data_IF_538211103024
#
_entry.id   IF_538211103024
#
_cell.length_a   1.000
_cell.length_b   1.000
_cell.length_c   1.000
_cell.angle_alpha   90.00
_cell.angle_beta   90.00
_cell.angle_gamma   90.00
#
_symmetry.space_group_name_H-M   'P 1'
#
loop_
_entity.id
_entity.type
_entity.pdbx_description
1 polymer ?
#
# COMPACT_ATOMS: atom_id res chain seq x y z
N UNK A 1 -22.11 19.04 28.69
CA UNK A 1 -20.94 18.22 29.28
C UNK A 1 -20.04 17.59 28.20
N UNK A 2 -18.79 18.55 28.04
CA UNK A 2 -17.79 17.84 27.48
C UNK A 2 -17.42 16.18 27.74
N UNK A 3 -18.08 15.46 26.12
CA UNK A 3 -17.69 14.11 26.57
C UNK A 3 -16.40 14.21 25.96
N UNK A 4 -15.57 13.22 27.36
CA UNK A 4 -13.92 12.47 27.12
C UNK A 4 -13.93 11.52 26.58
N UNK A 5 -13.53 11.19 25.01
CA UNK A 5 -13.37 9.93 24.30
C UNK A 5 -12.10 9.55 24.80
N UNK A 6 -12.05 7.70 24.91
CA UNK A 6 -11.37 7.10 25.00
C UNK A 6 -10.05 6.79 23.50
N UNK A 7 -9.15 6.41 24.19
CA UNK A 7 -8.17 6.05 22.36
C UNK A 7 -9.06 5.63 21.23
N UNK A 8 -9.75 4.18 22.21
CA UNK A 8 -10.51 3.64 21.51
C UNK A 8 -11.38 4.45 20.20
N UNK A 9 -12.18 5.17 21.24
CA UNK A 9 -13.69 6.34 20.54
C UNK A 9 -12.39 7.44 19.26
N UNK A 10 -11.14 7.45 19.91
CA UNK A 10 -10.51 8.82 18.49
C UNK A 10 -10.52 7.67 17.46
N UNK A 11 -9.85 6.75 17.86
CA UNK A 11 -9.11 5.92 16.69
C UNK A 11 -10.77 5.52 15.59
N UNK A 12 -11.78 4.89 16.22
CA UNK A 12 -13.36 5.07 15.47
C UNK A 12 -13.40 6.21 14.88
N UNK A 13 -13.85 7.25 15.36
CA UNK A 13 -13.71 8.39 14.56
C UNK A 13 -13.20 9.02 13.63
N UNK A 14 -11.58 8.79 13.62
CA UNK A 14 -10.75 8.88 12.51
C UNK A 14 -11.06 8.08 11.30
N UNK A 15 -11.81 6.60 11.81
CA UNK A 15 -12.12 5.76 10.66
C UNK A 15 -13.55 5.99 10.25
N UNK A 16 -14.45 6.56 11.12
CA UNK A 16 -16.11 6.96 10.59
C UNK A 16 -15.35 8.27 9.80
N UNK A 17 -14.46 9.29 9.98
CA UNK A 17 -14.22 10.38 8.53
C UNK A 17 -13.42 9.97 7.47
N UNK A 18 -12.70 8.97 7.69
CA UNK A 18 -12.03 8.16 6.60
C UNK A 18 -13.16 7.37 5.64
N UNK A 19 -14.26 6.65 5.80
CA UNK A 19 -15.66 6.37 5.10
C UNK A 19 -16.02 7.34 4.71
N UNK A 20 -16.11 8.81 5.13
CA UNK A 20 -16.31 9.70 4.57
C UNK A 20 -16.00 10.40 2.72
N UNK A 21 -14.31 9.95 2.85
CA UNK A 21 -13.33 10.06 1.24
C UNK A 21 -13.74 9.08 0.38
N UNK A 22 -14.36 9.91 -0.94
CA UNK A 22 -14.49 9.52 -2.14
C UNK A 22 -13.61 9.51 -2.96
N UNK A 23 -12.36 9.55 -2.10
CA UNK A 23 -10.96 9.28 -3.22
C UNK A 23 -10.37 8.40 -2.31
N UNK A 24 -9.41 7.69 -3.33
CA UNK A 24 -8.35 6.80 -2.40
C UNK A 24 -6.67 7.45 -2.71
N UNK A 25 -5.78 6.93 -1.97
CA UNK A 25 -6.57 6.20 -0.47
C UNK A 25 -7.41 7.33 0.48
N UNK A 26 -8.58 6.38 0.98
CA UNK A 26 -9.30 7.10 2.11
C UNK A 26 -8.11 7.21 3.05
N UNK A 27 -8.26 8.09 3.69
CA UNK A 27 -7.87 8.66 4.86
C UNK A 27 -8.67 9.90 6.03
N UNK A 28 -8.78 9.31 7.31
CA UNK A 28 -9.45 10.04 7.91
C UNK A 28 -8.65 10.53 9.36
N UNK A 29 -8.94 11.49 9.87
CA UNK A 29 -7.63 12.19 10.79
C UNK A 29 -8.64 12.44 12.08
N UNK A 30 -8.69 12.54 13.02
CA UNK A 30 -9.29 12.96 14.29
C UNK A 30 -7.80 13.42 15.34
N UNK A 31 -8.11 14.95 16.09
CA UNK A 31 -7.22 15.22 16.27
C UNK A 31 -7.53 15.67 17.58
N UNK A 32 -7.13 15.43 18.99
CA UNK A 32 -7.72 15.14 20.33
C UNK A 32 -6.48 15.55 21.52
N UNK A 33 -7.15 16.53 22.45
CA UNK A 33 -5.93 16.69 23.39
C UNK A 33 -7.00 16.48 24.63
N UNK A 34 -6.10 15.68 25.76
CA UNK A 34 -6.86 15.43 27.37
C UNK A 34 -7.86 15.21 27.14
N UNK A 35 -8.64 13.55 26.17
CA UNK A 35 -9.14 12.97 25.57
C UNK A 35 -10.76 13.70 25.15
N UNK A 36 -10.19 15.03 24.74
CA UNK A 36 -11.41 16.06 24.24
C UNK A 36 -10.59 15.98 22.54
N UNK A 37 -11.84 15.87 21.91
CA UNK A 37 -12.06 15.95 20.51
C UNK A 37 -12.27 17.32 20.25
N UNK A 38 -11.21 17.73 18.86
CA UNK A 38 -10.67 19.46 18.99
C UNK A 38 -11.04 19.23 17.52
N UNK A 39 -10.74 18.72 16.48
CA UNK A 39 -11.11 18.70 15.35
C UNK A 39 -10.81 17.17 14.45
N UNK A 40 -11.65 17.57 13.45
CA UNK A 40 -11.77 15.83 12.73
C UNK A 40 -11.43 16.28 11.03
N UNK A 41 -10.82 15.74 9.86
CA UNK A 41 -10.56 16.06 8.40
C UNK A 41 -10.66 14.88 7.88
N UNK A 42 -11.48 14.67 6.74
CA UNK A 42 -10.62 13.43 6.06
C UNK A 42 -10.05 14.14 4.48
N UNK A 43 -9.82 13.25 3.40
CA UNK A 43 -9.37 13.17 2.36
C UNK A 43 -10.48 13.84 1.08
N UNK A 44 -10.36 14.60 0.40
CA UNK A 44 -11.41 15.49 -0.36
C UNK A 44 -12.79 16.07 0.76
N UNK A 45 -12.52 16.22 1.51
CA UNK A 45 -13.20 17.52 2.02
C UNK A 45 -13.16 18.83 1.56
N UNK A 46 -11.31 19.28 1.37
CA UNK A 46 -11.29 20.31 0.71
C UNK A 46 -10.15 19.73 -0.53
N UNK A 47 -10.69 20.08 -1.37
CA UNK A 47 -9.98 19.54 -2.97
C UNK A 47 -8.30 19.79 -2.94
N UNK A 48 -7.83 18.89 -3.19
CA UNK A 48 -7.05 18.79 -2.81
C UNK A 48 -5.45 18.76 -1.61
N UNK A 49 -6.30 18.73 -0.64
CA UNK A 49 -5.77 18.82 0.30
C UNK A 49 -5.49 17.24 1.24
N UNK A 50 -4.34 17.16 2.08
CA UNK A 50 -4.82 15.47 2.82
C UNK A 50 -4.94 16.09 4.03
N UNK A 51 -5.85 14.93 4.63
CA UNK A 51 -6.93 14.80 5.90
C UNK A 51 -6.11 15.27 7.14
N UNK A 52 -5.01 15.39 7.32
CA UNK A 52 -3.99 15.90 8.65
C UNK A 52 -3.86 17.50 8.08
N UNK A 53 -4.17 18.25 7.07
CA UNK A 53 -3.94 19.52 6.78
C UNK A 53 -5.02 19.62 6.95
N UNK A 54 -6.52 19.40 6.54
CA UNK A 54 -7.62 19.88 6.92
C UNK A 54 -7.86 20.12 8.19
N UNK A 55 -7.58 19.02 8.86
CA UNK A 55 -7.87 18.92 10.53
C UNK A 55 -6.99 20.02 11.19
N UNK A 56 -5.91 20.11 10.67
CA UNK A 56 -5.04 21.27 11.07
C UNK A 56 -5.86 22.39 11.04
N UNK A 57 -5.73 22.63 10.18
CA UNK A 57 -6.54 24.42 9.74
C UNK A 57 -7.63 24.81 10.11
N UNK A 58 -8.56 23.71 10.82
CA UNK A 58 -9.66 24.05 11.84
C UNK A 58 -9.31 24.24 13.18
N UNK A 59 -8.00 24.63 13.54
CA UNK A 59 -7.46 24.48 14.98
C UNK A 59 -6.16 25.76 14.48
N UNK A 60 -6.42 26.64 16.13
CA UNK A 60 -5.03 27.49 16.26
C UNK A 60 -4.12 27.19 16.99
N UNK A 61 -2.62 27.76 16.59
CA UNK A 61 -1.71 27.46 17.24
C UNK A 61 -1.63 26.69 18.49
N UNK A 62 -2.40 27.14 19.23
CA UNK A 62 -2.33 26.51 20.65
C UNK A 62 -3.33 25.34 21.06
N UNK A 63 -4.10 25.41 20.42
CA UNK A 63 -5.21 23.99 20.37
C UNK A 63 -4.34 22.83 20.08
N UNK A 64 -3.78 22.70 18.87
CA UNK A 64 -2.72 21.48 17.94
C UNK A 64 -1.48 21.77 19.09
N UNK A 65 -0.94 22.36 19.09
CA UNK A 65 0.17 22.42 20.10
C UNK A 65 0.26 21.48 21.45
N UNK A 66 0.90 20.34 21.55
CA UNK A 66 0.76 19.29 22.60
C UNK A 66 -0.39 18.13 22.01
N UNK A 67 -1.16 18.54 21.12
CA UNK A 67 -2.41 16.83 20.96
C UNK A 67 -2.01 16.05 20.47
N UNK A 68 -2.74 15.26 20.32
CA UNK A 68 -2.53 13.65 19.84
C UNK A 68 -3.13 13.53 18.71
N UNK A 69 -2.63 13.20 17.44
CA UNK A 69 -3.01 12.96 16.26
C UNK A 69 -3.19 11.42 15.95
N UNK A 70 -4.64 11.26 15.82
CA UNK A 70 -5.45 9.95 15.36
C UNK A 70 -5.48 9.63 13.11
N UNK A 71 -4.37 9.31 12.77
CA UNK A 71 -4.82 9.25 11.21
C UNK A 71 -4.91 7.94 11.13
N UNK A 72 -5.53 7.77 9.98
CA UNK A 72 -6.38 6.53 9.60
C UNK A 72 -4.57 5.52 8.73
N UNK A 73 -4.07 6.71 8.01
CA UNK A 73 -2.57 6.33 7.18
C UNK A 73 -1.27 6.81 7.40
N UNK A 74 -0.52 6.78 7.34
CA UNK A 74 1.36 7.09 7.51
C UNK A 74 0.76 8.68 7.39
N UNK A 75 1.85 9.19 7.76
CA UNK A 75 1.62 10.68 7.26
C UNK A 75 2.89 10.76 6.22
N UNK A 76 2.16 11.26 5.16
CA UNK A 76 3.41 11.68 3.61
C UNK A 76 4.71 12.48 4.12
N UNK A 77 5.89 11.94 3.33
CA UNK A 77 7.38 12.90 3.75
C UNK A 77 7.30 13.61 2.73
N UNK A 78 7.54 12.98 1.77
CA UNK A 78 7.45 13.84 0.56
C UNK A 78 6.38 14.85 0.22
N UNK A 79 6.63 15.70 -0.53
CA UNK A 79 5.74 17.10 -1.28
C UNK A 79 5.10 16.14 -2.57
N UNK A 80 4.14 15.78 -2.99
CA UNK A 80 3.62 15.57 -4.34
C UNK A 80 2.88 16.46 -4.77
N UNK A 81 2.98 16.47 -6.34
CA UNK A 81 2.59 17.55 -6.78
C UNK A 81 1.93 18.31 -6.98
N UNK A 82 0.84 18.37 -6.25
CA UNK A 82 -0.85 18.76 -5.67
C UNK A 82 -0.18 19.16 -4.70
N UNK A 83 0.76 19.47 -3.92
CA UNK A 83 1.37 19.85 -2.46
C UNK A 83 1.82 20.48 -2.62
N UNK A 84 1.32 22.29 -2.70
CA UNK A 84 2.36 23.46 -2.39
C UNK A 84 2.97 23.69 -1.08
N UNK A 85 2.84 22.92 -0.06
CA UNK A 85 3.07 22.83 1.30
C UNK A 85 3.61 21.80 1.50
N UNK A 86 4.47 22.32 2.94
CA UNK A 86 5.23 21.08 3.77
C UNK A 86 4.78 19.52 3.86
N UNK A 87 5.27 18.39 3.47
CA UNK A 87 4.55 17.03 3.67
C UNK A 87 3.89 17.28 4.88
N UNK A 88 2.98 16.08 5.06
CA UNK A 88 2.28 15.98 6.08
C UNK A 88 2.88 15.49 7.56
N UNK A 89 4.23 15.00 7.20
CA UNK A 89 5.07 14.85 8.64
C UNK A 89 5.47 15.73 9.36
N UNK A 90 5.93 16.57 8.14
CA UNK A 90 6.62 17.92 8.18
C UNK A 90 5.91 18.97 9.01
N UNK A 91 4.70 19.06 8.64
CA UNK A 91 3.03 19.68 9.50
C UNK A 91 3.23 19.12 10.68
N UNK A 92 2.76 18.33 11.04
CA UNK A 92 2.76 17.35 12.26
C UNK A 92 3.52 18.01 13.52
N UNK A 93 5.30 18.04 12.71
CA UNK A 93 6.24 18.40 13.64
C UNK A 93 6.14 19.93 13.46
N UNK A 94 6.20 20.91 12.94
CA UNK A 94 5.69 22.11 13.14
C UNK A 94 4.58 22.45 13.81
N UNK A 95 3.43 22.06 13.84
CA UNK A 95 2.27 22.17 14.98
C UNK A 95 2.55 22.00 16.35
N UNK A 96 3.95 21.15 16.80
CA UNK A 96 4.18 20.91 17.90
C UNK A 96 3.15 19.97 18.40
N UNK A 97 3.10 18.90 17.99
CA UNK A 97 1.97 17.37 17.73
C UNK A 97 2.78 16.96 19.06
N UNK A 98 2.30 16.32 20.64
CA UNK A 98 2.89 14.79 21.29
C UNK A 98 2.91 13.62 20.77
N UNK A 99 1.80 13.73 20.17
CA UNK A 99 1.69 12.05 19.87
C UNK A 99 0.85 11.85 18.35
N UNK A 100 1.56 11.21 17.43
CA UNK A 100 0.53 10.33 16.03
C UNK A 100 0.27 8.75 16.60
N UNK A 101 -1.08 8.93 16.28
CA UNK A 101 -1.81 7.51 16.41
C UNK A 101 -1.54 6.96 14.79
N UNK A 102 -0.93 5.83 14.10
CA UNK A 102 -1.41 5.21 13.10
C UNK A 102 -1.97 4.29 13.31
N UNK A 103 -3.02 4.50 11.94
CA UNK A 103 -3.96 3.19 11.60
C UNK A 103 -3.05 1.94 10.63
N UNK A 104 -2.45 2.16 9.39
CA UNK A 104 -1.69 1.60 8.26
C UNK A 104 -0.32 2.30 7.93
N UNK A 105 0.30 1.86 8.27
CA UNK A 105 2.06 2.33 7.55
C UNK A 105 1.39 2.53 5.73
N UNK A 106 1.86 3.17 4.99
CA UNK A 106 1.73 3.37 3.55
C UNK A 106 1.91 2.26 2.72
N UNK A 107 1.28 1.47 2.05
CA UNK A 107 2.15 0.45 1.61
C UNK A 107 2.56 1.21 0.53
N UNK A 108 3.05 2.08 -0.08
CA UNK A 108 3.86 2.87 -1.00
C UNK A 108 5.43 2.70 -0.14
N UNK A 109 6.11 1.80 -1.10
CA UNK A 109 7.97 1.65 -0.74
C UNK A 109 8.66 2.69 -0.71
N UNK A 110 7.90 3.76 -1.48
CA UNK A 110 8.53 5.01 -1.56
C UNK A 110 8.02 5.96 -0.42
N UNK A 111 7.12 5.47 0.86
CA UNK A 111 6.81 5.71 2.14
C UNK A 111 7.18 5.34 2.91
N UNK A 112 7.19 4.00 3.08
CA UNK A 112 6.54 3.15 4.00
C UNK A 112 7.50 3.25 4.94
N UNK A 113 7.20 3.47 6.45
CA UNK A 113 8.20 3.74 7.60
C UNK A 113 8.96 5.25 7.41
N UNK A 114 8.53 6.00 6.47
CA UNK A 114 9.71 7.07 6.48
C UNK A 114 8.64 8.15 7.50
N UNK A 115 7.57 8.22 6.92
CA UNK A 115 6.91 9.32 8.01
C UNK A 115 6.90 8.01 9.35
N UNK A 116 6.72 7.31 9.58
CA UNK A 116 6.77 7.04 11.35
C UNK A 116 8.43 7.65 11.66
N UNK A 117 8.99 7.21 11.08
CA UNK A 117 10.68 7.40 10.94
C UNK A 117 10.94 9.01 11.69
N UNK A 118 10.38 9.71 10.61
CA UNK A 118 10.54 11.15 10.54
C UNK A 118 10.14 11.64 11.60
N UNK A 119 9.15 11.37 11.98
CA UNK A 119 8.15 12.18 13.53
C UNK A 119 9.11 11.31 14.07
N UNK A 120 9.55 10.16 14.89
CA UNK A 120 10.19 9.25 16.13
C UNK A 120 11.50 9.99 16.03
N UNK A 121 12.13 10.60 14.95
CA UNK A 121 13.48 11.80 15.01
C UNK A 121 13.24 13.05 15.59
N UNK A 122 11.87 13.46 15.41
CA UNK A 122 11.60 14.52 15.94
C UNK A 122 11.51 14.74 17.10
N UNK A 123 11.48 13.83 18.12
CA UNK A 123 10.68 13.21 19.03
C UNK A 123 9.45 13.20 19.55
N UNK A 124 8.81 13.39 18.39
CA UNK A 124 7.02 12.82 18.72
C UNK A 124 6.63 11.55 19.13
N UNK A 125 5.97 11.06 19.77
CA UNK A 125 5.97 9.96 20.54
C UNK A 125 4.68 9.08 19.21
N UNK A 126 5.18 7.89 19.08
CA UNK A 126 4.30 7.07 17.62
C UNK A 126 3.62 6.11 18.09
N UNK A 127 2.38 6.04 18.11
CA UNK A 127 1.99 4.23 18.58
C UNK A 127 0.69 4.36 17.23
N UNK A 128 0.37 2.76 17.27
CA UNK A 128 -0.61 2.65 16.36
C UNK A 128 -1.98 1.95 16.78
N UNK A 129 -2.81 1.73 15.83
CA UNK A 129 -4.64 1.89 16.24
C UNK A 129 -4.05 0.00 16.80
N UNK A 130 -5.49 -0.32 17.61
CA UNK A 130 -5.41 -1.60 17.71
C UNK A 130 -5.79 -2.61 16.31
N UNK A 131 -4.90 -3.73 16.80
CA UNK A 131 -5.29 -4.82 15.59
C UNK A 131 -6.32 -5.06 15.33
N UNK A 132 -7.72 -4.89 15.51
CA UNK A 132 -8.51 -4.94 14.73
C UNK A 132 -9.35 -3.83 14.35
N UNK A 133 -8.81 -2.55 14.50
CA UNK A 133 -9.68 -1.32 14.22
C UNK A 133 -8.03 -0.75 12.85
N UNK A 134 -7.04 -1.84 12.69
CA UNK A 134 -6.21 -1.47 11.87
C UNK A 134 -6.50 -2.52 10.35
N UNK A 135 -7.07 -3.57 10.86
CA UNK A 135 -7.71 -4.45 9.72
C UNK A 135 -8.65 -3.76 8.50
N UNK A 136 -9.82 -2.92 9.83
CA UNK A 136 -10.84 -2.60 9.19
C UNK A 136 -10.58 -1.28 8.24
N UNK A 137 -9.57 -0.47 8.71
CA UNK A 137 -8.92 0.64 8.25
C UNK A 137 -8.10 -0.30 6.54
N UNK A 138 -7.36 -1.15 7.01
CA UNK A 138 -6.48 -1.39 5.63
C UNK A 138 -7.26 -1.89 4.65
N UNK A 139 -8.74 -2.30 4.86
CA UNK A 139 -9.91 -2.84 4.05
C UNK A 139 -10.49 -1.89 3.41
N UNK A 140 -10.45 -0.76 4.14
CA UNK A 140 -11.52 0.53 3.50
C UNK A 140 -10.71 1.54 2.94
N UNK A 141 -8.94 1.73 3.33
CA UNK A 141 -8.31 2.46 2.85
C UNK A 141 -8.04 3.13 1.28
N UNK A 142 -7.89 1.34 0.82
CA UNK A 142 -7.03 1.62 -0.50
C UNK A 142 -8.39 0.67 -1.25
N UNK A 143 -8.74 1.54 -2.37
CA UNK A 143 -9.64 0.89 -3.73
C UNK A 143 -8.49 -0.30 -3.98
N UNK A 144 -8.53 -0.80 -3.52
CA UNK A 144 -7.62 -2.26 -3.72
C UNK A 144 -8.09 -2.73 -5.11
N UNK A 145 -9.58 -2.11 -5.92
CA UNK A 145 -10.07 -3.12 -6.42
C UNK A 145 -10.68 -3.85 -6.10
N UNK A 146 -10.12 -5.83 -7.22
CA UNK A 146 -11.04 -7.38 -6.97
C UNK A 146 -9.07 -7.32 -6.48
N UNK A 147 -8.12 -7.34 -5.08
CA UNK A 147 -7.12 -7.68 -4.78
C UNK A 147 -6.48 -8.63 -5.85
N UNK A 148 -7.27 -10.26 -5.93
CA UNK A 148 -7.09 -11.14 -6.54
C UNK A 148 -7.72 -10.91 -8.40
N UNK A 149 -7.30 -9.55 -9.16
CA UNK A 149 -7.42 -9.05 -10.45
C UNK A 149 -6.56 -7.73 -10.40
N UNK A 150 -5.80 -8.19 -11.61
CA UNK A 150 -4.75 -6.75 -12.22
C UNK A 150 -5.07 -7.25 -13.89
N UNK A 151 -4.60 -6.01 -14.12
CA UNK A 151 -5.34 -5.36 -15.57
C UNK A 151 -4.04 -5.29 -16.43
N UNK A 152 -3.78 -5.43 -17.65
CA UNK A 152 -2.83 -4.84 -18.42
C UNK A 152 -1.71 -4.85 -18.16
N UNK A 153 -0.56 -3.95 -17.83
CA UNK A 153 0.86 -3.48 -17.53
C UNK A 153 -0.02 -3.11 -16.53
N UNK A 154 1.54 -3.46 -15.28
CA UNK A 154 1.50 -2.48 -14.31
C UNK A 154 2.31 -2.50 -13.16
N UNK A 155 1.93 -2.11 -11.99
CA UNK A 155 2.87 -2.09 -10.24
C UNK A 155 2.30 -2.40 -9.52
N UNK A 156 2.54 -3.38 -8.78
CA UNK A 156 1.66 -3.67 -7.49
C UNK A 156 2.11 -3.79 -6.15
N UNK A 157 2.16 -3.17 -4.65
CA UNK A 157 2.45 -4.20 -3.87
C UNK A 157 1.67 -4.93 -3.13
N UNK A 158 1.54 -6.12 -2.64
CA UNK A 158 0.86 -7.23 -2.23
C UNK A 158 1.50 -8.02 -1.10
N UNK A 159 0.28 -8.24 -0.20
CA UNK A 159 0.63 -9.26 1.55
C UNK A 159 1.35 -10.41 0.31
N UNK A 160 2.24 -11.07 1.11
CA UNK A 160 2.64 -12.39 0.74
C UNK A 160 2.36 -13.31 1.99
N UNK A 161 1.61 -14.36 2.50
CA UNK A 161 0.91 -14.75 3.56
C UNK A 161 1.43 -15.77 3.31
N UNK A 162 1.57 -17.12 4.52
CA UNK A 162 2.01 -17.97 4.46
C UNK A 162 0.92 -19.28 3.66
N UNK A 163 -0.24 -18.42 3.48
CA UNK A 163 -1.76 -19.81 2.53
C UNK A 163 -1.44 -18.82 1.11
N UNK A 164 -0.42 -17.92 0.72
CA UNK A 164 -0.65 -17.61 -0.98
C UNK A 164 -1.63 -16.79 -0.81
N UNK A 165 -1.28 -15.88 -1.90
CA UNK A 165 -2.31 -14.55 -2.75
C UNK A 165 -1.84 -15.35 -4.32
N UNK A 166 -3.77 -15.38 -4.34
CA UNK A 166 -3.81 -15.62 -5.81
C UNK A 166 -4.25 -14.30 -6.55
N UNK A 167 -3.66 -13.99 -7.64
CA UNK A 167 -4.56 -12.61 -8.46
C UNK A 167 -4.61 -13.42 -9.89
N UNK A 168 -5.80 -13.00 -10.27
CA UNK A 168 -6.27 -13.32 -11.62
C UNK A 168 -5.71 -12.45 -12.85
N UNK A 169 -4.40 -12.14 -13.45
CA UNK A 169 -3.96 -11.36 -14.65
C UNK A 169 -5.07 -11.35 -16.39
N UNK A 170 -6.09 -10.12 -16.19
CA UNK A 170 -6.91 -9.75 -17.39
C UNK A 170 -5.79 -9.52 -18.30
N UNK A 171 -5.90 -9.75 -19.58
CA UNK A 171 -5.16 -8.90 -20.79
C UNK A 171 -5.94 -7.38 -20.94
N UNK A 172 -6.91 -6.76 -20.37
CA UNK A 172 -7.38 -5.43 -20.64
C UNK A 172 -8.80 -5.09 -19.48
N UNK A 173 -9.64 -4.29 -19.44
CA UNK A 173 -10.76 -4.32 -18.56
C UNK A 173 -11.75 -5.04 -19.22
N UNK A 174 -12.01 -4.94 -20.39
CA UNK A 174 -13.05 -5.31 -21.68
C UNK A 174 -12.59 -6.93 -22.38
N UNK A 175 -11.29 -7.32 -21.71
CA UNK A 175 -10.80 -8.91 -22.35
C UNK A 175 -11.28 -9.84 -21.41
N UNK A 176 -11.76 -10.38 -21.37
CA UNK A 176 -12.49 -12.08 -20.50
C UNK A 176 -11.08 -13.10 -20.35
N UNK A 177 -10.16 -12.51 -21.25
CA UNK A 177 -8.65 -13.71 -21.47
C UNK A 177 -8.17 -13.88 -20.12
N UNK A 178 -8.21 -14.44 -19.09
CA UNK A 178 -7.31 -14.60 -18.08
C UNK A 178 -6.10 -15.62 -17.73
N UNK A 179 -5.01 -15.22 -16.89
CA UNK A 179 -4.12 -15.74 -16.68
C UNK A 179 -4.13 -15.63 -14.87
N UNK A 180 -4.25 -17.02 -14.50
CA UNK A 180 -3.75 -17.03 -12.84
C UNK A 180 -2.23 -17.11 -12.06
N UNK A 181 -1.92 -16.42 -11.22
CA UNK A 181 -0.82 -16.18 -11.02
C UNK A 181 -0.67 -16.33 -9.35
N UNK A 182 0.04 -17.15 -8.27
CA UNK A 182 -0.07 -17.00 -6.77
C UNK A 182 1.17 -16.91 -6.29
N UNK A 183 1.06 -15.79 -5.23
CA UNK A 183 2.45 -15.98 -4.33
C UNK A 183 2.37 -16.88 -3.59
N UNK A 184 3.59 -17.01 -3.10
CA UNK A 184 3.05 -17.77 -1.75
C UNK A 184 5.02 -17.41 -1.22
N UNK A 185 5.02 -17.54 0.11
CA UNK A 185 6.36 -17.46 1.71
C UNK A 185 6.37 -18.54 2.02
N UNK A 186 7.32 -19.87 1.45
CA UNK A 186 7.89 -20.59 2.65
C UNK A 186 8.56 -20.11 3.88
N UNK A 187 9.35 -18.82 3.48
CA UNK A 187 10.31 -18.40 4.15
C UNK A 187 10.68 -17.00 4.36
N UNK A 188 9.92 -15.95 4.23
CA UNK A 188 10.29 -14.63 3.74
C UNK A 188 11.69 -13.63 4.52
N UNK A 189 11.87 -14.39 5.72
CA UNK A 189 13.29 -14.33 5.82
C UNK A 189 14.82 -14.04 5.12
N UNK A 190 14.26 -15.11 4.10
CA UNK A 190 15.51 -15.16 3.15
C UNK A 190 15.50 -14.66 1.92
N UNK A 191 14.94 -13.65 1.95
CA UNK A 191 14.43 -12.18 0.55
C UNK A 191 14.53 -13.15 -0.56
N UNK A 192 13.63 -14.21 -0.42
CA UNK A 192 12.80 -15.06 -1.59
C UNK A 192 11.38 -15.21 -1.79
N UNK A 193 10.58 -15.32 -2.90
CA UNK A 193 9.05 -15.66 -2.78
C UNK A 193 9.11 -16.71 -4.05
N UNK A 194 7.71 -16.91 -3.70
CA UNK A 194 7.89 -18.26 -4.80
C UNK A 194 6.62 -17.86 -5.53
N UNK A 195 7.03 -17.91 -6.86
CA UNK A 195 5.45 -17.28 -7.90
C UNK A 195 4.99 -18.56 -8.61
N UNK A 196 3.85 -19.36 -8.65
CA UNK A 196 3.10 -19.94 -8.72
C UNK A 196 2.08 -19.51 -10.23
N UNK A 197 2.11 -20.76 -10.90
CA UNK A 197 1.06 -20.80 -11.82
C UNK A 197 0.59 -21.89 -12.43
N UNK A 198 0.08 -21.97 -13.09
CA UNK A 198 -1.02 -23.45 -13.86
C UNK A 198 0.55 -24.31 -14.11
N UNK A 199 0.64 -25.98 -14.05
CA UNK A 199 1.49 -26.84 -14.35
C UNK A 199 2.36 -26.44 -15.61
N UNK A 200 3.77 -26.70 -15.37
CA UNK A 200 4.37 -26.23 -16.64
C UNK A 200 4.13 -24.57 -17.32
N UNK A 201 3.76 -23.61 -16.60
CA UNK A 201 3.27 -22.58 -16.92
C UNK A 201 4.73 -21.41 -16.79
N UNK A 202 5.12 -21.29 -15.82
CA UNK A 202 6.75 -20.75 -15.10
C UNK A 202 7.25 -21.10 -15.26
N UNK A 203 8.50 -19.96 -16.12
CA UNK A 203 9.90 -19.67 -16.77
C UNK A 203 10.99 -18.70 -16.14
N UNK A 204 11.66 -19.13 -15.90
CA UNK A 204 12.69 -17.88 -15.59
C UNK A 204 13.20 -17.28 -16.48
N UNK A 205 12.92 -15.81 -17.01
CA UNK A 205 13.83 -15.30 -17.30
C UNK A 205 15.44 -15.10 -17.24
N UNK A 206 16.08 -15.88 -17.05
CA UNK A 206 17.42 -15.94 -16.30
C UNK A 206 18.55 -14.83 -17.29
N UNK A 207 19.29 -13.47 -16.34
CA UNK A 207 20.09 -12.64 -17.37
C UNK A 207 19.00 -11.50 -18.04
N UNK A 208 17.67 -11.77 -18.30
CA UNK A 208 16.94 -10.45 -18.00
C UNK A 208 17.01 -9.52 -17.04
N UNK A 209 17.24 -7.97 -17.51
CA UNK A 209 16.97 -7.34 -16.26
C UNK A 209 16.13 -6.41 -16.39
N UNK A 210 15.30 -6.04 -17.33
CA UNK A 210 14.38 -5.55 -18.09
C UNK A 210 13.35 -6.17 -18.93
N UNK A 211 11.93 -6.24 -18.83
CA UNK A 211 10.66 -6.67 -20.02
C UNK A 211 11.56 -6.93 -21.62
N UNK A 212 12.18 -5.28 -21.58
CA UNK A 212 12.77 -5.29 -23.33
C UNK A 212 13.73 -6.20 -23.18
N UNK A 213 14.26 -6.93 -22.82
CA UNK A 213 15.74 -8.01 -22.90
C UNK A 213 14.71 -9.47 -23.32
N UNK A 214 13.40 -9.47 -22.93
CA UNK A 214 12.76 -10.79 -23.27
C UNK A 214 12.26 -9.85 -24.88
N UNK A 215 12.97 -10.46 -25.57
CA UNK A 215 11.96 -10.23 -27.29
C UNK A 215 11.11 -11.98 -27.35
N UNK A 216 11.90 -13.03 -27.24
CA UNK A 216 10.75 -14.57 -27.39
C UNK A 216 10.86 -14.83 -25.63
N UNK A 217 9.49 -15.11 -25.53
CA UNK A 217 9.40 -15.58 -24.62
C UNK A 217 9.64 -17.22 -24.37
N UNK A 218 9.52 -17.83 -25.87
CA UNK A 218 9.36 -19.16 -26.07
C UNK A 218 10.98 -20.24 -25.65
N UNK A 219 11.60 -19.08 -26.02
CA UNK A 219 13.44 -19.65 -25.99
C UNK A 219 13.68 -19.88 -24.29
N UNK A 220 13.47 -19.34 -23.44
CA UNK A 220 13.42 -19.88 -21.85
C UNK A 220 13.11 -21.32 -21.97
N UNK A 221 13.73 -22.36 -21.38
CA UNK A 221 13.50 -23.85 -21.20
C UNK A 221 13.77 -24.32 -19.52
N UNK A 222 12.82 -25.20 -19.14
CA UNK A 222 12.67 -25.64 -17.94
C UNK A 222 11.22 -24.99 -18.15
N UNK A 223 10.03 -25.20 -18.41
CA UNK A 223 8.65 -24.92 -18.00
C UNK A 223 8.65 -26.01 -16.25
N UNK A 224 8.22 -24.88 -15.09
CA UNK A 224 7.58 -25.38 -13.94
C UNK A 224 6.32 -24.80 -13.75
N UNK A 225 5.82 -25.92 -12.44
CA UNK A 225 4.40 -24.56 -11.89
C UNK A 225 4.84 -23.98 -10.72
N UNK A 226 6.33 -23.84 -10.52
CA UNK A 226 6.45 -22.39 -9.79
C UNK A 226 8.30 -22.34 -10.38
N UNK A 227 8.23 -20.45 -9.65
CA UNK A 227 9.55 -20.30 -10.06
C UNK A 227 10.16 -19.46 -8.47
N UNK A 228 11.01 -19.46 -7.64
CA UNK A 228 11.94 -18.87 -6.68
C UNK A 228 12.21 -18.07 -7.17
N UNK A 229 12.04 -16.41 -7.08
CA UNK A 229 12.18 -15.56 -7.32
C UNK A 229 13.02 -14.65 -6.60
N UNK A 230 13.58 -13.81 -5.98
CA UNK A 230 14.78 -12.83 -6.02
C UNK A 230 14.34 -11.66 -6.28
N UNK A 231 14.79 -10.32 -5.57
CA UNK A 231 14.20 -9.30 -6.11
C UNK A 231 15.51 -8.70 -7.56
N UNK A 232 14.46 -8.45 -8.62
CA UNK A 232 15.13 -8.26 -9.74
C UNK A 232 15.07 -9.23 -10.60
N UNK A 233 14.46 -10.45 -10.30
CA UNK A 233 14.17 -11.73 -11.08
C UNK A 233 13.24 -11.30 -11.83
N UNK A 234 13.10 -11.90 -13.18
CA UNK A 234 12.35 -11.82 -14.25
C UNK A 234 11.54 -13.43 -14.34
N UNK A 235 10.07 -13.80 -14.48
CA UNK A 235 9.76 -14.87 -14.61
C UNK A 235 8.83 -14.43 -15.87
N UNK A 236 8.48 -15.66 -16.52
CA UNK A 236 7.05 -15.35 -17.59
C UNK A 236 6.31 -16.18 -17.57
N UNK A 237 4.87 -16.17 -17.30
CA UNK A 237 4.20 -17.10 -16.84
C UNK A 237 3.14 -17.12 -18.08
N UNK A 238 3.14 -18.78 -18.72
CA UNK A 238 2.52 -18.80 -20.28
C UNK A 238 1.73 -20.09 -19.60
N UNK A 239 0.42 -20.24 -19.39
CA UNK A 239 -0.11 -21.80 -19.36
C UNK A 239 0.12 -22.12 -21.15
N UNK A 240 -0.32 -23.54 -20.96
CA UNK A 240 -0.15 -23.78 -22.51
C UNK A 240 -1.58 -23.70 -23.58
N UNK A 241 -2.49 -23.26 -22.95
CA UNK A 241 -3.69 -22.48 -23.75
C UNK A 241 -4.22 -21.28 -23.90
N UNK A 242 -3.09 -20.02 -23.17
CA UNK A 242 -3.19 -19.09 -22.94
C UNK A 242 -2.83 -18.59 -24.95
N UNK A 243 -3.19 -17.58 -24.89
CA UNK A 243 -2.81 -16.72 -25.87
C UNK A 243 -2.46 -15.16 -25.70
N UNK A 244 -1.91 -15.32 -24.71
CA UNK A 244 -0.96 -14.36 -24.05
C UNK A 244 -0.30 -15.04 -23.11
N UNK A 245 0.88 -13.84 -22.77
CA UNK A 245 1.57 -14.70 -21.30
C UNK A 245 2.21 -13.07 -20.56
N UNK A 246 2.09 -13.34 -19.26
CA UNK A 246 2.89 -12.53 -18.64
C UNK A 246 4.22 -12.57 -18.15
N UNK A 247 4.46 -11.23 -18.23
CA UNK A 247 6.30 -11.23 -17.71
C UNK A 247 6.17 -10.65 -16.33
N UNK A 248 6.62 -11.27 -15.04
CA UNK A 248 6.82 -10.31 -13.85
C UNK A 248 8.21 -10.04 -13.27
N UNK A 249 8.07 -9.15 -12.84
CA UNK A 249 9.68 -8.81 -12.13
C UNK A 249 9.28 -8.65 -10.74
N UNK A 250 10.22 -9.79 -9.69
CA UNK A 250 9.92 -8.78 -8.36
C UNK A 250 10.77 -7.38 -8.19
N UNK A 251 10.24 -6.62 -7.79
CA UNK A 251 10.74 -4.90 -7.62
C UNK A 251 11.63 -4.79 -6.32
N UNK A 252 10.67 -5.11 -5.34
CA UNK A 252 11.50 -5.58 -4.10
C UNK A 252 10.81 -6.26 -3.10
N UNK A 253 10.95 -6.74 -1.84
CA UNK A 253 11.14 -7.81 -0.94
C UNK A 253 10.85 -7.61 0.45
N UNK A 254 9.79 -7.72 0.94
CA UNK A 254 9.94 -6.82 2.50
C UNK A 254 9.55 -8.43 3.35
N UNK A 255 9.68 -8.35 4.68
CA UNK A 255 8.98 -9.15 5.60
C UNK A 255 7.69 -9.70 5.28
N UNK A 256 6.52 -8.95 4.88
CA UNK A 256 5.42 -9.35 4.57
C UNK A 256 4.55 -9.47 3.91
N UNK A 257 5.93 -8.84 2.96
CA UNK A 257 5.01 -8.35 1.00
C UNK A 257 6.14 -7.97 0.77
N UNK A 258 5.28 -7.95 -0.77
CA UNK A 258 6.67 -7.77 -2.01
C UNK A 258 5.61 -6.79 -2.92
N UNK A 259 6.72 -6.09 -3.50
CA UNK A 259 6.15 -4.78 -4.95
C UNK A 259 6.72 -5.68 -6.18
N UNK A 260 5.71 -6.19 -6.49
CA UNK A 260 6.13 -6.48 -8.19
C UNK A 260 5.54 -5.74 -9.15
N UNK A 261 6.40 -5.71 -10.77
CA UNK A 261 5.64 -5.67 -11.85
C UNK A 261 5.21 -6.24 -12.62
N UNK A 262 4.46 -5.93 -13.59
CA UNK A 262 3.96 -7.03 -14.70
C UNK A 262 4.00 -5.90 -15.88
N UNK A 263 3.94 -6.74 -16.91
CA UNK A 263 3.17 -6.70 -18.30
C UNK A 263 2.76 -7.84 -18.91
N UNK A 264 1.24 -7.36 -19.50
CA UNK A 264 0.94 -8.97 -20.61
C UNK A 264 1.39 -8.40 -21.78
N UNK A 265 1.35 -9.23 -22.75
CA UNK A 265 1.86 -9.53 -24.53
C UNK A 265 0.82 -10.60 -24.80
N UNK A 266 0.47 -10.35 -26.26
CA UNK A 266 -0.12 -11.37 -26.91
C UNK A 266 1.33 -12.43 -27.56
N UNK A 267 0.52 -13.52 -27.93
CA UNK A 267 1.42 -14.90 -28.68
C UNK A 267 1.65 -14.35 -29.90
N UNK A 268 1.01 -13.16 -30.45
CA UNK A 268 1.39 -12.70 -31.71
C UNK A 268 1.50 -11.12 -32.02
#
# INVERSE_FOLDING_TARGET
MSNNYSRSDLMKIAIEEHLKSTEFPRVGVAVAKSGKLLATGYRGETNSVHAERVAIRKLTDEQIKGATIYTTLEPCVELHKDQKISSCAQLLIDSGVNEVVIGVLDPNGTIYSQGYRKLLENNINVSFFNRKLRVAVEEESFDCGNIHKIYGCGKRRVPVVHSGNEIEVQFSEADERTIDIKWATLQSTHGCVDLQGSNGSVLVAAGARNFGDISDPTVFRFPSHYARMHKGDIAIVKPSNSTFYVLIQVVEIFDNDIIFKWEVRNDK
#
